data_IF_571939435921
#
_entry.id   IF_571939435921
#
_cell.length_a   1.000
_cell.length_b   1.000
_cell.length_c   1.000
_cell.angle_alpha   90.00
_cell.angle_beta   90.00
_cell.angle_gamma   90.00
#
_symmetry.space_group_name_H-M   'P 1'
#
loop_
_entity.id
_entity.type
_entity.pdbx_description
1 polymer ?
#
# COMPACT_ATOMS: atom_id res chain seq x y z
N UNK A 1 19.59 -18.84 10.80
CA UNK A 1 18.23 -17.73 9.43
C UNK A 1 18.23 -16.62 10.76
N UNK A 2 18.73 -15.70 10.39
CA UNK A 2 18.64 -14.04 11.06
C UNK A 2 16.86 -13.66 11.68
N UNK A 3 16.80 -12.83 12.33
CA UNK A 3 15.67 -11.85 12.27
C UNK A 3 14.94 -11.49 11.08
N UNK A 4 15.43 -11.07 9.91
CA UNK A 4 14.98 -10.49 8.63
C UNK A 4 14.67 -11.67 7.86
N UNK A 5 15.64 -12.74 7.32
CA UNK A 5 15.12 -13.99 6.80
C UNK A 5 13.44 -14.60 7.29
N UNK A 6 13.67 -14.33 8.73
CA UNK A 6 12.48 -15.14 9.72
C UNK A 6 11.41 -14.24 9.22
N UNK A 7 11.73 -12.73 9.00
CA UNK A 7 9.94 -12.30 9.03
C UNK A 7 9.94 -12.57 7.09
N UNK A 8 11.06 -12.14 6.44
CA UNK A 8 10.43 -12.41 4.67
C UNK A 8 10.03 -13.86 4.59
N UNK A 9 10.66 -14.90 4.86
CA UNK A 9 10.11 -16.63 4.92
C UNK A 9 8.53 -16.45 5.86
N UNK A 10 8.21 -16.00 6.93
CA UNK A 10 6.66 -16.16 7.23
C UNK A 10 5.96 -15.11 6.15
N UNK A 11 6.24 -13.75 5.64
CA UNK A 11 5.78 -13.18 4.99
C UNK A 11 5.21 -13.79 3.61
N UNK A 12 6.44 -14.58 3.11
CA UNK A 12 6.24 -15.48 1.72
C UNK A 12 5.44 -16.61 2.13
N UNK A 13 5.67 -17.06 3.06
CA UNK A 13 4.45 -18.55 3.60
C UNK A 13 2.73 -17.83 3.68
N UNK A 14 2.63 -17.15 3.92
CA UNK A 14 1.66 -16.14 4.70
C UNK A 14 0.37 -15.97 3.10
N UNK A 15 1.74 -15.05 2.23
CA UNK A 15 0.83 -14.75 1.39
C UNK A 15 0.54 -15.92 0.32
N UNK A 16 1.70 -16.31 0.00
CA UNK A 16 1.63 -17.70 -0.83
C UNK A 16 0.28 -18.43 -0.56
N UNK A 17 -0.11 -18.88 0.45
CA UNK A 17 -1.11 -19.67 0.77
C UNK A 17 -2.60 -18.60 0.99
N UNK A 18 -2.44 -17.61 1.37
CA UNK A 18 -3.82 -15.98 0.81
C UNK A 18 -4.18 -16.32 -0.57
N UNK A 19 -2.63 -16.16 -1.74
CA UNK A 19 -3.51 -15.86 -2.76
C UNK A 19 -3.24 -17.41 -3.98
N UNK A 20 -2.87 -18.85 -3.04
CA UNK A 20 -3.37 -19.65 -3.92
C UNK A 20 -3.96 -20.03 -4.92
N UNK A 21 -5.29 -19.64 -4.10
CA UNK A 21 -6.58 -19.87 -5.21
C UNK A 21 -7.80 -18.52 -5.43
N UNK A 22 -6.45 -17.59 -5.66
CA UNK A 22 -7.43 -16.06 -6.00
C UNK A 22 -8.24 -16.17 -7.15
N UNK A 23 -9.10 -15.87 -6.90
CA UNK A 23 -10.42 -15.33 -8.46
C UNK A 23 -10.08 -13.92 -8.51
N UNK A 24 -9.61 -14.06 -10.11
CA UNK A 24 -9.48 -12.78 -10.86
C UNK A 24 -10.67 -11.85 -11.23
N UNK A 25 -11.79 -12.59 -10.79
CA UNK A 25 -13.27 -12.42 -11.65
C UNK A 25 -14.10 -11.11 -11.28
N UNK A 26 -13.74 -10.36 -10.02
CA UNK A 26 -13.80 -9.03 -9.55
C UNK A 26 -12.96 -8.16 -10.46
N UNK A 27 -11.41 -8.73 -10.31
CA UNK A 27 -10.51 -7.58 -10.90
C UNK A 27 -10.71 -7.17 -12.26
N UNK A 28 -11.57 -8.37 -13.04
CA UNK A 28 -11.95 -8.25 -14.60
C UNK A 28 -13.00 -7.16 -14.53
N UNK A 29 -13.89 -7.51 -13.85
CA UNK A 29 -15.29 -6.93 -13.72
C UNK A 29 -15.09 -5.07 -13.22
N UNK A 30 -14.04 -4.97 -12.18
CA UNK A 30 -13.26 -3.57 -11.98
C UNK A 30 -13.10 -2.87 -12.89
N UNK A 31 -11.45 -4.01 -13.89
CA UNK A 31 -10.86 -2.90 -15.20
C UNK A 31 -11.84 -2.76 -16.59
N UNK A 32 -12.59 -3.73 -16.35
CA UNK A 32 -14.21 -3.23 -17.85
C UNK A 32 -14.86 -2.13 -17.67
N UNK A 33 -14.78 -2.05 -15.87
CA UNK A 33 -15.62 -0.61 -15.45
C UNK A 33 -14.75 0.24 -14.50
N UNK A 34 -13.78 0.51 -15.24
CA UNK A 34 -12.56 1.21 -15.15
C UNK A 34 -13.07 2.51 -14.22
N UNK A 35 -13.91 3.71 -14.72
CA UNK A 35 -13.51 4.76 -14.65
C UNK A 35 -15.05 4.40 -13.54
N UNK A 36 -16.14 4.21 -13.07
CA UNK A 36 -16.66 3.79 -12.14
C UNK A 36 -16.37 2.88 -10.90
N UNK A 37 -15.11 2.26 -11.51
CA UNK A 37 -14.60 1.48 -10.42
C UNK A 37 -13.67 2.84 -9.23
N UNK A 38 -12.33 3.53 -10.56
CA UNK A 38 -11.97 4.29 -9.42
C UNK A 38 -12.73 5.94 -9.21
N UNK A 39 -14.19 5.36 -9.66
CA UNK A 39 -14.98 7.14 -8.56
C UNK A 39 -15.13 6.67 -7.56
N UNK A 40 -15.68 5.45 -7.55
CA UNK A 40 -16.13 4.67 -6.19
C UNK A 40 -15.09 5.07 -5.11
N UNK A 41 -13.75 3.67 -5.26
CA UNK A 41 -13.15 3.42 -4.64
C UNK A 41 -12.10 4.88 -3.70
N UNK A 42 -11.83 5.90 -4.92
CA UNK A 42 -11.03 6.74 -4.39
C UNK A 42 -11.78 7.89 -3.59
N UNK A 43 -13.16 7.21 -3.63
CA UNK A 43 -14.02 8.54 -2.62
C UNK A 43 -14.52 7.39 -1.11
N UNK A 44 -14.68 6.49 -1.30
CA UNK A 44 -14.69 5.36 -0.15
C UNK A 44 -14.05 4.41 0.69
N UNK A 45 -12.63 4.32 -0.02
CA UNK A 45 -11.86 3.53 0.43
C UNK A 45 -10.41 4.23 0.22
N UNK A 46 -10.02 4.36 2.10
CA UNK A 46 -8.62 5.14 1.77
C UNK A 46 -7.48 4.97 1.46
N UNK A 47 -7.13 3.61 0.90
CA UNK A 47 -5.71 3.26 0.35
C UNK A 47 -6.10 3.55 -0.99
N UNK A 48 -7.34 3.94 -1.79
CA UNK A 48 -7.18 3.97 -2.64
C UNK A 48 -7.72 5.55 -2.80
N UNK A 49 -8.32 6.63 -1.93
CA UNK A 49 -7.95 7.64 -1.90
C UNK A 49 -6.85 7.73 -1.79
N UNK A 50 -6.24 7.47 -0.57
CA UNK A 50 -4.62 8.26 -0.64
C UNK A 50 -3.57 7.92 -1.81
N UNK A 51 -3.50 6.07 -2.38
CA UNK A 51 -2.70 6.33 -3.37
C UNK A 51 -2.91 6.88 -4.52
N UNK A 52 -4.15 7.53 -4.72
CA UNK A 52 -4.74 8.24 -5.93
C UNK A 52 -4.87 9.28 -6.17
N UNK A 53 -4.36 10.19 -4.93
CA UNK A 53 -4.21 11.33 -4.53
C UNK A 53 -3.44 12.37 -5.72
N UNK A 54 -3.06 13.92 -6.02
CA UNK A 54 -2.49 14.67 -6.72
C UNK A 54 -2.01 14.09 -8.55
N UNK A 55 -3.72 13.89 -8.29
CA UNK A 55 -4.12 13.70 -10.30
C UNK A 55 -2.96 12.05 -10.44
N UNK A 56 -3.05 11.36 -9.41
CA UNK A 56 -1.86 9.79 -10.21
C UNK A 56 -2.31 9.24 -11.05
N UNK A 57 -4.03 9.13 -11.13
CA UNK A 57 -4.39 8.25 -12.21
C UNK A 57 -4.10 8.87 -13.85
N UNK A 58 -3.84 9.92 -13.58
CA UNK A 58 -3.58 10.77 -15.26
C UNK A 58 -2.25 10.70 -14.85
N UNK A 59 -1.53 10.51 -14.06
CA UNK A 59 0.13 11.18 -14.40
C UNK A 59 0.68 9.93 -14.63
N UNK A 60 -0.08 8.35 -14.22
CA UNK A 60 0.89 7.06 -14.62
C UNK A 60 0.59 6.85 -15.92
N UNK A 61 -0.66 7.39 -17.06
CA UNK A 61 -1.09 7.29 -18.47
C UNK A 61 0.36 7.46 -19.19
N UNK A 62 0.76 5.86 -19.71
CA UNK A 62 1.96 5.81 -20.80
C UNK A 62 2.97 6.00 -20.09
N UNK A 63 3.77 5.71 -18.95
CA UNK A 63 4.70 5.68 -17.87
C UNK A 63 4.91 4.42 -17.46
N UNK A 64 6.45 4.05 -16.94
CA UNK A 64 6.74 2.72 -16.69
C UNK A 64 6.22 2.52 -15.15
N UNK A 65 5.68 2.08 -14.54
CA UNK A 65 5.73 2.07 -13.42
C UNK A 65 5.72 0.45 -12.59
N UNK A 66 6.45 0.44 -11.33
CA UNK A 66 6.92 -0.68 -11.11
C UNK A 66 6.17 -0.85 -9.33
N UNK A 67 5.50 -1.92 -9.25
CA UNK A 67 4.10 -2.31 -7.78
C UNK A 67 5.34 -2.85 -6.94
N UNK A 68 5.55 -2.60 -6.22
CA UNK A 68 6.35 -3.61 -4.85
C UNK A 68 5.18 -3.89 -3.61
N UNK A 69 5.28 -5.62 -3.42
CA UNK A 69 4.42 -6.11 -2.62
C UNK A 69 3.08 -6.08 -3.32
N UNK A 70 2.98 -6.37 -5.16
CA UNK A 70 1.48 -6.28 -5.82
C UNK A 70 0.28 -7.38 -5.17
N UNK A 71 0.62 -8.09 -4.17
CA UNK A 71 -0.28 -9.23 -3.71
C UNK A 71 -1.06 -9.62 -4.50
N UNK A 72 -2.34 -9.49 -4.38
CA UNK A 72 -3.25 -10.04 -5.34
C UNK A 72 -3.15 -9.17 -6.88
N UNK A 73 -2.40 -8.00 -7.05
CA UNK A 73 -2.52 -7.70 -8.31
C UNK A 73 -3.06 -6.81 -8.75
N UNK A 74 -4.26 -6.52 -7.34
CA UNK A 74 -5.27 -5.62 -8.32
C UNK A 74 -5.22 -4.12 -8.30
N UNK A 75 -4.28 -3.80 -7.51
CA UNK A 75 -3.29 -2.25 -8.25
C UNK A 75 -2.85 -2.33 -9.40
N UNK A 76 -1.73 -3.62 -9.43
CA UNK A 76 -1.32 -3.82 -11.13
C UNK A 76 -2.29 -3.57 -12.01
N UNK A 77 -3.62 -4.71 -12.03
CA UNK A 77 -4.45 -4.55 -12.80
C UNK A 77 -4.69 -2.91 -13.24
N UNK A 78 -5.26 -2.29 -12.26
CA UNK A 78 -6.18 -1.22 -12.23
C UNK A 78 -5.34 -0.13 -13.04
N UNK A 79 -3.60 -0.19 -12.92
CA UNK A 79 -2.42 1.01 -13.29
C UNK A 79 -2.34 0.58 -15.15
N UNK A 80 -1.98 -0.73 -15.38
CA UNK A 80 -2.15 -1.06 -16.61
C UNK A 80 -3.24 -0.91 -17.05
N UNK A 81 -4.04 -1.17 -17.17
CA UNK A 81 -5.76 -0.89 -17.37
C UNK A 81 -5.97 1.28 -17.60
N UNK A 82 -5.49 2.00 -16.59
CA UNK A 82 -4.98 3.23 -17.29
C UNK A 82 -3.90 3.47 -17.95
N UNK A 83 -3.02 2.66 -18.80
CA UNK A 83 -2.39 2.67 -19.73
C UNK A 83 -0.92 2.67 -19.60
N UNK A 84 -0.48 2.31 -18.25
CA UNK A 84 0.69 2.33 -17.75
C UNK A 84 1.56 1.25 -18.30
N UNK A 85 2.78 0.99 -18.22
CA UNK A 85 3.41 -0.07 -18.38
C UNK A 85 3.83 -0.60 -17.02
N UNK A 86 3.44 -1.89 -16.35
CA UNK A 86 3.45 -2.42 -15.14
C UNK A 86 4.01 -3.31 -15.19
N UNK A 87 5.06 -3.46 -14.00
CA UNK A 87 6.24 -4.18 -13.71
C UNK A 87 5.30 -4.20 -12.16
N UNK A 88 4.64 -5.41 -11.71
CA UNK A 88 4.72 -6.17 -10.52
C UNK A 88 5.38 -7.12 -9.92
N UNK A 89 5.96 -6.57 -8.67
CA UNK A 89 7.05 -7.41 -7.79
C UNK A 89 6.28 -7.99 -6.47
N UNK A 90 6.08 -9.54 -6.29
CA UNK A 90 5.89 -9.94 -4.95
C UNK A 90 7.03 -10.99 -4.73
N UNK A 91 7.40 -11.20 -3.73
CA UNK A 91 8.16 -12.84 -2.88
C UNK A 91 7.03 -14.05 -3.24
N UNK A 92 5.54 -13.97 -3.53
CA UNK A 92 5.13 -14.51 -3.68
C UNK A 92 4.91 -15.52 -4.97
N UNK A 93 5.19 -16.49 -5.59
CA UNK A 93 5.02 -16.71 -6.81
C UNK A 93 3.43 -17.03 -7.44
N UNK A 94 2.63 -16.78 -6.26
CA UNK A 94 1.05 -17.21 -6.35
C UNK A 94 0.67 -15.89 -6.83
N UNK A 95 1.15 -14.70 -6.82
CA UNK A 95 0.82 -13.75 -7.32
C UNK A 95 1.16 -13.38 -9.12
N UNK A 96 2.08 -14.01 -9.32
CA UNK A 96 2.45 -14.27 -10.65
C UNK A 96 1.05 -14.82 -11.33
N UNK A 97 0.77 -16.03 -10.75
CA UNK A 97 -0.16 -16.43 -11.20
C UNK A 97 -1.45 -16.05 -11.74
N UNK A 98 -1.60 -15.05 -10.55
CA UNK A 98 -3.03 -14.12 -11.18
C UNK A 98 -2.25 -13.02 -11.68
N UNK A 99 -1.40 -12.43 -12.12
CA UNK A 99 -0.41 -11.51 -13.48
C UNK A 99 -0.50 -12.57 -14.63
N UNK A 100 -0.44 -14.04 -14.61
CA UNK A 100 -0.64 -14.56 -16.36
C UNK A 100 -1.98 -14.90 -16.07
N UNK A 101 -2.63 -15.04 -15.49
CA UNK A 101 -4.51 -15.04 -15.83
C UNK A 101 -4.72 -13.84 -16.04
N UNK A 102 -4.38 -12.79 -15.40
CA UNK A 102 -5.07 -11.27 -15.88
C UNK A 102 -4.48 -11.03 -17.29
N UNK A 103 -3.37 -11.20 -17.80
CA UNK A 103 -2.73 -11.05 -19.08
C UNK A 103 -3.74 -12.27 -19.98
N UNK A 104 -3.95 -13.09 -19.65
CA UNK A 104 -4.65 -14.14 -21.03
C UNK A 104 -6.40 -13.92 -20.81
N UNK A 105 -6.97 -12.94 -19.93
CA UNK A 105 -8.40 -12.56 -19.72
C UNK A 105 -8.69 -10.73 -20.13
N UNK A 106 -7.65 -10.13 -20.38
CA UNK A 106 -7.75 -8.72 -20.96
C UNK A 106 -6.50 -8.47 -21.80
N UNK A 107 -6.89 -7.72 -22.23
CA UNK A 107 -5.90 -7.24 -23.35
C UNK A 107 -5.17 -5.70 -23.03
N UNK A 108 -4.20 -5.80 -22.06
CA UNK A 108 -3.58 -4.75 -21.54
C UNK A 108 -3.03 -4.19 -22.88
N UNK A 109 -2.60 -2.53 -22.99
CA UNK A 109 -1.86 -2.03 -23.95
C UNK A 109 -0.27 -2.39 -23.64
N UNK A 110 -0.41 -2.67 -22.21
CA UNK A 110 0.98 -3.44 -22.51
C UNK A 110 1.26 -3.81 -21.44
N UNK A 111 1.47 -5.33 -21.61
CA UNK A 111 0.88 -6.55 -20.23
C UNK A 111 1.72 -6.42 -19.19
N UNK A 112 1.17 -6.69 -17.95
CA UNK A 112 1.76 -6.76 -16.56
C UNK A 112 3.11 -7.93 -16.75
N UNK A 113 4.29 -7.04 -16.23
CA UNK A 113 5.58 -7.71 -15.80
C UNK A 113 5.84 -8.53 -14.49
N UNK A 114 5.70 -9.99 -14.26
CA UNK A 114 5.78 -10.31 -12.89
C UNK A 114 7.29 -10.38 -12.55
N UNK A 115 7.75 -9.55 -11.85
CA UNK A 115 8.90 -9.98 -11.28
C UNK A 115 9.22 -10.63 -10.02
N UNK A 116 8.94 -11.89 -10.04
CA UNK A 116 9.35 -12.76 -9.01
C UNK A 116 10.06 -12.39 -7.77
N UNK A 117 9.99 -12.61 -6.65
CA UNK A 117 11.21 -12.76 -5.27
C UNK A 117 11.45 -11.35 -4.93
N UNK A 118 12.71 -11.76 -4.02
CA UNK A 118 13.47 -10.35 -3.26
C UNK A 118 13.60 -9.21 -4.13
N UNK A 119 13.27 -7.67 -4.36
CA UNK A 119 13.27 -6.80 -4.72
C UNK A 119 14.39 -6.06 -4.38
N UNK A 120 15.17 -7.14 -3.53
CA UNK A 120 16.69 -6.24 -3.61
C UNK A 120 17.56 -7.35 -4.38
N UNK A 121 17.24 -8.52 -4.97
CA UNK A 121 17.90 -9.54 -5.62
C UNK A 121 17.60 -9.08 -7.06
N UNK A 122 16.96 -8.00 -7.32
CA UNK A 122 16.05 -7.80 -8.85
C UNK A 122 17.58 -7.56 -9.90
N UNK A 123 17.24 -7.65 -11.48
CA UNK A 123 18.76 -7.40 -12.02
C UNK A 123 18.09 -6.12 -13.09
N UNK A 124 17.38 -5.34 -12.80
CA UNK A 124 16.70 -4.46 -13.40
C UNK A 124 17.47 -3.08 -13.61
N UNK A 125 17.58 -2.39 -14.93
CA UNK A 125 18.89 -1.41 -15.18
C UNK A 125 17.82 0.09 -14.14
N UNK A 126 19.39 0.51 -13.19
CA UNK A 126 18.88 1.60 -13.05
C UNK A 126 18.30 2.74 -13.75
N UNK A 127 17.61 3.75 -13.20
CA UNK A 127 16.52 4.49 -14.03
C UNK A 127 15.36 4.22 -14.83
N UNK A 128 15.10 3.37 -14.24
CA UNK A 128 14.35 2.42 -15.50
C UNK A 128 12.59 3.30 -15.05
N UNK A 129 12.60 3.08 -14.50
CA UNK A 129 10.79 3.73 -13.60
C UNK A 129 10.60 5.30 -13.25
N UNK A 130 9.30 5.75 -14.34
CA UNK A 130 8.49 7.03 -13.96
C UNK A 130 8.20 7.29 -12.23
N UNK A 131 8.03 5.91 -12.09
CA UNK A 131 7.31 5.45 -10.68
C UNK A 131 7.45 4.39 -10.09
N UNK A 132 7.39 4.45 -8.65
CA UNK A 132 7.21 3.33 -7.75
C UNK A 132 6.20 3.14 -6.59
N UNK A 133 5.32 2.17 -6.84
CA UNK A 133 4.67 2.08 -5.79
C UNK A 133 4.76 0.67 -5.00
N UNK A 134 3.75 1.46 -3.55
CA UNK A 134 3.77 0.37 -2.64
C UNK A 134 2.54 0.77 -1.80
N UNK A 135 1.58 -0.23 -1.74
CA UNK A 135 0.18 0.08 -1.03
C UNK A 135 -0.09 -1.34 -0.10
N UNK A 136 0.44 -0.31 1.47
CA UNK A 136 0.49 -1.20 2.43
C UNK A 136 1.29 -2.29 2.43
N UNK A 137 2.83 -2.22 2.41
CA UNK A 137 4.04 -2.82 1.95
C UNK A 137 4.74 -2.16 2.90
N UNK A 138 5.78 -0.99 3.17
CA UNK A 138 6.61 -0.99 3.60
C UNK A 138 6.30 -1.36 5.39
N UNK A 139 5.27 -1.44 5.74
CA UNK A 139 5.47 -1.89 7.07
C UNK A 139 5.18 -3.43 7.43
N UNK A 140 5.45 -4.29 6.49
CA UNK A 140 6.34 -5.73 6.33
C UNK A 140 7.55 -5.92 6.34
N UNK A 141 8.16 -4.88 6.64
CA UNK A 141 9.83 -4.89 6.12
C UNK A 141 10.43 -4.63 7.89
N UNK A 142 11.50 -4.78 8.07
CA UNK A 142 12.25 -4.33 9.50
C UNK A 142 12.98 -3.24 8.79
N UNK A 143 13.39 -2.27 9.82
CA UNK A 143 13.90 -1.11 9.55
C UNK A 143 14.51 -1.24 8.51
N UNK A 144 15.88 -2.09 9.29
CA UNK A 144 17.17 -2.00 8.16
C UNK A 144 16.88 -2.54 6.75
N UNK A 145 15.70 -3.34 6.04
CA UNK A 145 15.38 -3.72 5.30
C UNK A 145 14.87 -2.83 5.09
N UNK A 146 13.66 -2.27 5.24
CA UNK A 146 13.00 -0.27 4.47
C UNK A 146 14.10 0.26 3.90
N UNK A 147 15.63 0.58 4.76
CA UNK A 147 16.30 1.42 4.34
C UNK A 147 17.10 1.28 2.88
N UNK A 148 17.19 -0.64 2.79
CA UNK A 148 18.05 -0.89 1.60
C UNK A 148 16.79 -0.85 0.42
N UNK A 149 15.56 -1.20 0.82
CA UNK A 149 14.55 -0.98 -0.45
C UNK A 149 14.13 0.20 -0.77
N UNK A 150 14.47 0.95 -0.29
CA UNK A 150 14.24 2.50 -0.64
C UNK A 150 15.54 3.62 -1.16
N UNK A 151 17.08 2.70 -0.56
CA UNK A 151 18.18 3.16 -1.30
C UNK A 151 17.68 2.22 -3.04
N UNK A 152 17.47 1.03 -2.85
CA UNK A 152 17.09 0.23 -4.20
C UNK A 152 16.20 1.18 -5.58
N UNK A 153 14.75 1.38 -4.26
CA UNK A 153 13.67 2.18 -5.08
C UNK A 153 14.63 3.62 -5.52
N UNK A 154 15.06 4.43 -5.47
CA UNK A 154 16.21 5.20 -5.58
C UNK A 154 16.86 5.32 -6.89
N UNK A 155 17.27 3.89 -6.58
CA UNK A 155 17.86 3.45 -7.58
C UNK A 155 17.15 3.19 -9.01
N UNK A 156 16.47 2.17 -9.10
CA UNK A 156 15.17 2.16 -9.63
C UNK A 156 14.24 3.36 -10.54
N UNK A 157 14.08 4.19 -9.82
CA UNK A 157 13.52 5.91 -10.34
C UNK A 157 14.72 6.51 -11.06
N UNK A 158 14.00 6.81 -12.51
CA UNK A 158 14.41 8.00 -13.44
C UNK A 158 14.44 9.20 -12.32
N UNK A 159 15.84 10.19 -13.47
CA UNK A 159 15.49 11.62 -12.59
C UNK A 159 14.67 12.17 -12.64
N UNK A 160 13.54 12.94 -11.81
CA UNK A 160 12.88 13.15 -12.10
C UNK A 160 11.53 11.92 -11.45
N UNK A 161 11.87 10.84 -11.19
CA UNK A 161 10.72 9.85 -10.87
C UNK A 161 9.96 10.10 -9.45
N UNK A 162 9.24 9.34 -9.33
CA UNK A 162 8.04 9.52 -7.74
C UNK A 162 7.89 8.02 -7.64
N UNK A 163 8.68 7.83 -6.28
CA UNK A 163 7.86 6.42 -5.41
C UNK A 163 6.47 6.99 -4.17
N UNK A 164 5.52 6.38 -4.65
CA UNK A 164 4.53 6.35 -3.35
C UNK A 164 4.13 5.43 -2.83
N UNK A 165 3.89 5.47 -1.47
CA UNK A 165 3.87 4.68 -0.81
C UNK A 165 2.54 4.70 0.05
N UNK A 166 1.59 4.08 0.49
CA UNK A 166 -0.32 4.37 1.28
C UNK A 166 0.96 3.35 2.08
N UNK A 167 0.63 3.69 3.75
CA UNK A 167 0.93 2.99 4.76
C UNK A 167 0.39 3.31 6.09
N UNK A 168 0.16 2.50 6.81
CA UNK A 168 -0.68 3.13 8.41
C UNK A 168 0.14 4.01 8.79
N UNK A 169 -0.29 5.23 9.51
CA UNK A 169 0.44 6.04 10.51
C UNK A 169 -0.08 6.18 12.03
N UNK A 170 1.00 5.82 12.58
CA UNK A 170 1.71 6.27 14.30
C UNK A 170 1.88 6.97 14.41
N UNK A 171 1.26 8.23 14.71
CA UNK A 171 1.65 9.52 15.44
C UNK A 171 1.14 9.91 17.07
N UNK A 172 -0.08 9.36 17.42
CA UNK A 172 0.10 9.42 18.53
C UNK A 172 0.20 8.01 19.18
N UNK A 173 0.96 8.10 20.33
CA UNK A 173 0.82 6.92 21.16
C UNK A 173 -0.35 6.63 22.08
N UNK A 174 -0.40 7.32 22.27
CA UNK A 174 -2.09 7.41 23.31
C UNK A 174 -2.98 6.95 22.14
N UNK A 175 -3.66 7.75 20.78
CA UNK A 175 -4.46 6.78 20.10
C UNK A 175 -4.17 4.90 19.65
N UNK A 176 -2.46 5.22 19.28
CA UNK A 176 -2.30 3.63 19.42
C UNK A 176 -2.74 2.65 20.53
N UNK A 177 -2.51 3.08 21.87
CA UNK A 177 -2.86 2.36 22.52
C UNK A 177 -4.78 2.33 22.79
N UNK A 178 -4.93 2.93 22.79
CA UNK A 178 -6.74 3.10 22.37
C UNK A 178 -7.03 2.25 21.45
N UNK A 179 -6.39 2.02 20.26
CA UNK A 179 -6.78 1.24 18.97
C UNK A 179 -6.82 -0.64 19.42
N UNK A 180 -5.60 -0.77 20.29
CA UNK A 180 -5.36 -1.91 20.41
C UNK A 180 -6.58 -2.23 21.82
N UNK A 181 -7.09 -1.92 22.20
CA UNK A 181 -8.19 -2.46 23.10
C UNK A 181 -9.51 -2.36 22.34
N UNK A 182 -9.49 -1.69 21.26
CA UNK A 182 -10.93 -2.08 20.60
C UNK A 182 -10.64 -3.15 19.50
N UNK A 183 -11.61 -4.21 19.45
CA UNK A 183 -11.56 -5.35 18.65
C UNK A 183 -12.22 -4.93 17.50
N UNK A 184 -11.63 -5.54 16.54
CA UNK A 184 -11.78 -5.74 14.99
C UNK A 184 -12.12 -6.73 14.51
N UNK A 185 -12.29 -6.83 13.25
CA UNK A 185 -12.36 -7.67 12.53
C UNK A 185 -11.22 -8.87 12.67
N UNK A 186 -10.72 -10.01 12.65
CA UNK A 186 -9.68 -10.45 12.75
C UNK A 186 -8.52 -10.14 13.67
N UNK A 187 -8.67 -9.53 14.83
CA UNK A 187 -8.04 -8.98 15.87
C UNK A 187 -8.59 -8.84 17.21
N UNK A 188 -7.99 -9.60 18.29
CA UNK A 188 -8.83 -9.76 19.88
C UNK A 188 -8.24 -8.24 20.19
N UNK A 189 -9.13 -7.84 20.94
CA UNK A 189 -9.08 -6.88 21.80
C UNK A 189 -7.90 -6.95 22.67
N UNK A 190 -6.69 -6.20 23.42
CA UNK A 190 -5.90 -6.18 24.33
C UNK A 190 -6.93 -6.59 25.62
N UNK A 191 -7.60 -6.13 25.65
CA UNK A 191 -8.34 -6.56 27.09
C UNK A 191 -8.27 -8.34 26.71
N UNK A 192 -8.49 -8.91 26.25
CA UNK A 192 -8.37 -10.30 26.03
C UNK A 192 -7.00 -10.75 25.75
N UNK A 193 -6.40 -10.85 26.91
CA UNK A 193 -4.70 -11.15 26.64
C UNK A 193 -4.64 -12.49 26.29
N UNK A 194 -5.15 -13.32 25.99
CA UNK A 194 -4.45 -14.72 25.81
C UNK A 194 -5.06 -14.57 24.33
N UNK A 195 -6.34 -14.31 23.72
CA UNK A 195 -6.17 -14.31 22.35
C UNK A 195 -5.40 -13.42 21.82
N UNK A 196 -5.27 -12.47 22.20
CA UNK A 196 -4.43 -10.82 21.87
C UNK A 196 -2.60 -11.56 21.70
N UNK A 197 -2.31 -12.32 22.36
CA UNK A 197 -1.18 -12.72 22.52
C UNK A 197 -0.94 -13.87 21.28
N UNK A 198 -1.94 -14.74 21.30
CA UNK A 198 -2.12 -15.89 20.17
C UNK A 198 -1.91 -15.09 19.13
N UNK A 199 -2.78 -14.29 19.01
CA UNK A 199 -3.21 -13.34 17.43
C UNK A 199 -1.71 -12.86 16.91
N UNK A 200 -1.19 -11.98 18.09
CA UNK A 200 0.03 -11.43 17.96
C UNK A 200 1.06 -12.12 17.42
N UNK A 201 1.78 -13.35 18.14
CA UNK A 201 2.56 -14.67 17.31
C UNK A 201 2.26 -14.42 15.87
N UNK A 202 0.86 -15.11 15.48
CA UNK A 202 0.56 -15.72 14.60
C UNK A 202 0.94 -14.11 13.29
N UNK A 203 1.22 -12.77 13.75
CA UNK A 203 0.83 -12.24 13.07
C UNK A 203 2.18 -11.46 11.89
N UNK A 204 2.28 -11.39 10.92
CA UNK A 204 3.93 -11.59 9.80
C UNK A 204 4.33 -9.91 10.29
N UNK A 205 3.75 -9.11 10.84
CA UNK A 205 3.98 -7.71 10.58
C UNK A 205 4.92 -8.13 11.57
N UNK A 206 6.21 -6.93 11.17
CA UNK A 206 7.50 -6.37 12.33
C UNK A 206 7.06 -5.60 13.29
N UNK A 207 7.17 -5.24 14.82
CA UNK A 207 7.33 -4.56 15.49
C UNK A 207 7.95 -3.35 15.08
N UNK A 208 7.37 -2.31 14.79
CA UNK A 208 7.84 -0.83 13.88
C UNK A 208 7.54 0.25 14.04
N UNK A 209 8.11 1.74 14.40
CA UNK A 209 7.65 2.88 14.39
C UNK A 209 7.31 2.66 12.87
N UNK A 210 5.83 3.29 12.99
CA UNK A 210 4.51 3.80 11.35
C UNK A 210 4.49 5.46 11.55
N UNK A 211 5.39 6.17 12.32
CA UNK A 211 5.17 7.33 12.27
C UNK A 211 5.65 8.13 11.05
N UNK A 212 4.88 9.59 10.45
CA UNK A 212 5.20 10.01 9.51
C UNK A 212 6.63 10.63 9.57
N UNK A 213 6.81 10.86 10.79
CA UNK A 213 8.45 12.14 11.32
C UNK A 213 9.54 10.55 10.31
N UNK A 214 9.06 8.81 11.56
CA UNK A 214 10.02 7.88 11.11
C UNK A 214 9.96 8.42 9.17
N UNK A 215 9.22 7.90 8.19
CA UNK A 215 9.40 7.81 7.10
C UNK A 215 9.99 9.13 6.24
N UNK A 216 9.08 10.20 7.02
CA UNK A 216 9.92 11.53 6.40
C UNK A 216 11.56 11.37 6.73
N UNK A 217 12.50 11.18 7.72
CA UNK A 217 13.56 10.83 8.11
C UNK A 217 14.43 10.00 7.26
N UNK A 218 14.23 8.55 6.79
CA UNK A 218 14.28 7.39 5.78
C UNK A 218 13.93 7.69 4.46
N UNK A 219 13.07 8.44 4.20
CA UNK A 219 13.33 9.03 2.70
C UNK A 219 14.60 10.06 2.44
N UNK A 220 14.71 11.30 3.32
CA UNK A 220 15.69 12.53 3.14
C UNK A 220 17.31 11.46 3.28
N UNK A 221 17.16 10.57 3.03
CA UNK A 221 18.69 9.58 3.30
C UNK A 221 18.78 9.72 1.52
N UNK A 222 17.34 9.32 0.61
CA UNK A 222 17.76 8.99 -1.12
C UNK A 222 17.41 9.94 -1.63
N UNK A 223 16.46 10.73 -1.43
CA UNK A 223 15.07 11.57 -2.27
C UNK A 223 15.71 13.18 -1.78
N UNK A 224 15.29 13.47 -2.90
CA UNK A 224 15.46 15.25 -2.81
C UNK A 224 14.35 15.89 -2.62
N UNK A 225 13.23 14.87 -2.54
CA UNK A 225 12.06 15.71 -1.93
C UNK A 225 11.37 14.40 -1.39
N UNK A 226 10.76 14.85 0.01
CA UNK A 226 9.68 14.41 0.99
C UNK A 226 8.46 14.52 1.47
N UNK A 227 7.35 13.99 0.85
CA UNK A 227 5.74 14.62 1.14
C UNK A 227 5.10 13.68 2.03
N UNK A 228 4.54 13.93 2.82
CA UNK A 228 3.99 13.06 3.59
C UNK A 228 2.34 13.78 3.68
N UNK A 229 0.96 13.20 3.36
CA UNK A 229 -0.38 13.58 3.27
C UNK A 229 -0.78 12.75 4.02
N UNK A 230 -1.54 13.00 5.59
CA UNK A 230 -1.82 11.92 6.25
C UNK A 230 -3.45 12.28 5.85
N UNK A 231 -3.84 10.91 5.71
CA UNK A 231 -4.87 10.78 5.58
C UNK A 231 -6.04 9.38 6.79
N UNK A 232 -7.52 9.98 6.74
CA UNK A 232 -8.00 8.78 7.69
C UNK A 232 -8.41 9.01 9.21
N UNK A 233 -8.53 10.67 9.08
CA UNK A 233 -8.70 11.17 10.48
C UNK A 233 -10.10 11.42 10.87
N UNK A 234 -10.81 11.81 9.98
CA UNK A 234 -12.19 11.78 10.48
C UNK A 234 -12.88 10.46 9.60
N UNK A 235 -12.52 10.20 8.52
CA UNK A 235 -12.59 8.45 8.14
C UNK A 235 -12.83 7.97 9.18
N UNK A 236 -11.62 7.41 9.97
CA UNK A 236 -11.79 6.26 10.79
C UNK A 236 -13.06 6.25 11.62
N UNK A 237 -13.72 7.25 11.94
CA UNK A 237 -15.23 7.38 12.43
C UNK A 237 -16.22 6.55 12.05
N UNK A 238 -15.69 6.34 10.78
CA UNK A 238 -16.88 5.35 9.44
C UNK A 238 -17.00 3.96 10.31
N UNK A 239 -15.78 3.36 10.98
CA UNK A 239 -16.38 2.19 11.45
C UNK A 239 -17.51 2.14 12.46
N UNK A 240 -17.50 3.21 13.32
CA UNK A 240 -18.68 3.40 14.29
C UNK A 240 -20.04 3.19 13.53
N UNK A 241 -20.34 3.10 12.29
CA UNK A 241 -21.56 3.20 11.45
C UNK A 241 -21.72 2.09 11.58
N UNK A 242 -22.61 0.72 11.03
CA UNK A 242 -23.68 -0.33 10.73
C UNK A 242 -22.93 -0.24 8.79
N UNK A 243 -22.42 -1.72 8.36
CA UNK A 243 -22.06 -1.98 7.01
C UNK A 243 -23.54 -0.86 6.05
N UNK A 244 -23.20 -0.15 5.03
CA UNK A 244 -24.30 0.15 4.39
C UNK A 244 -23.82 1.46 3.46
N UNK A 245 -24.98 2.10 3.02
CA UNK A 245 -24.57 3.25 2.35
C UNK A 245 -24.62 4.84 3.36
N UNK A 246 -25.06 4.37 4.24
CA UNK A 246 -25.02 5.66 5.42
C UNK A 246 -23.37 5.58 5.47
N UNK A 247 -22.69 4.65 5.66
CA UNK A 247 -21.60 4.43 6.22
C UNK A 247 -20.28 5.19 5.04
N UNK A 248 -21.01 4.93 3.47
CA UNK A 248 -20.30 5.13 2.66
C UNK A 248 -20.68 6.77 2.19
N UNK A 249 -21.48 7.68 2.61
CA UNK A 249 -21.85 8.77 2.95
C UNK A 249 -21.08 9.44 3.57
N UNK A 250 -21.24 9.12 4.97
CA UNK A 250 -20.18 9.41 6.18
C UNK A 250 -18.45 9.56 5.18
N UNK A 251 -17.70 8.08 4.77
CA UNK A 251 -16.64 7.79 4.38
C UNK A 251 -16.74 9.35 3.11
N UNK A 252 -17.26 8.89 2.44
CA UNK A 252 -16.99 10.17 1.45
C UNK A 252 -17.27 12.11 1.58
N UNK A 253 -17.93 11.77 2.54
CA UNK A 253 -17.87 13.46 3.25
C UNK A 253 -16.91 13.53 4.58
N UNK A 254 -16.39 12.15 4.67
CA UNK A 254 -15.33 12.40 5.70
C UNK A 254 -13.81 12.78 5.11
N UNK A 255 -13.71 12.10 3.83
CA UNK A 255 -12.23 12.22 3.21
C UNK A 255 -12.63 13.19 3.04
N UNK A 256 -13.55 13.79 2.11
CA UNK A 256 -13.41 15.03 1.48
C UNK A 256 -13.12 16.31 2.12
N UNK A 257 -13.45 16.05 3.41
CA UNK A 257 -13.32 17.73 4.47
C UNK A 257 -12.50 17.52 5.20
N UNK A 258 -11.73 16.49 5.05
CA UNK A 258 -10.07 16.36 6.18
C UNK A 258 -8.89 17.31 5.69
N UNK A 259 -9.27 17.86 4.37
CA UNK A 259 -8.38 18.83 4.29
C UNK A 259 -8.63 20.15 4.90
N UNK A 260 -9.77 20.48 5.56
CA UNK A 260 -10.35 21.59 6.15
C UNK A 260 -9.49 21.73 7.66
N UNK A 261 -9.09 20.37 8.14
CA UNK A 261 -8.44 20.33 9.25
C UNK A 261 -7.29 21.23 9.74
N UNK A 262 -6.72 21.92 10.75
CA UNK A 262 -5.88 21.94 10.80
C UNK A 262 -4.28 20.68 10.59
N UNK A 263 -3.58 21.29 9.82
CA UNK A 263 -2.43 19.91 9.81
C UNK A 263 -1.82 19.11 10.64
N UNK A 264 -1.44 20.22 12.04
CA UNK A 264 -1.28 19.42 13.31
C UNK A 264 -1.58 18.07 13.94
N UNK A 265 -3.46 18.88 13.50
CA UNK A 265 -4.52 18.02 14.06
C UNK A 265 -4.28 16.29 13.13
N UNK A 266 -4.70 16.67 11.45
CA UNK A 266 -4.74 15.99 10.76
C UNK A 266 -3.49 15.22 10.41
N UNK A 267 -2.04 15.29 10.96
CA UNK A 267 -1.22 14.48 11.42
C UNK A 267 -1.11 13.32 12.23
N UNK A 268 -1.16 14.37 13.55
CA UNK A 268 -1.22 13.38 14.53
C UNK A 268 -2.52 12.60 15.05
N UNK A 269 -3.75 12.60 14.58
CA UNK A 269 -4.68 12.01 14.21
C UNK A 269 -5.44 10.97 13.08
N UNK A 270 -4.68 11.14 11.84
CA UNK A 270 -4.23 10.49 11.19
C UNK A 270 -3.95 8.58 10.96
N UNK A 271 -4.95 7.22 10.45
CA UNK A 271 -4.25 6.62 10.80
C UNK A 271 -3.96 6.03 9.69
N UNK A 272 -3.58 6.45 8.63
CA UNK A 272 -3.08 6.36 7.28
C UNK A 272 -2.07 7.34 6.66
N UNK A 273 -1.33 7.19 5.72
CA UNK A 273 -0.72 7.91 5.05
C UNK A 273 -0.41 7.79 3.42
N UNK A 274 -0.13 8.74 2.55
CA UNK A 274 0.33 8.73 1.46
C UNK A 274 2.34 9.32 1.87
N UNK A 275 2.85 9.02 1.53
CA UNK A 275 4.42 8.96 1.30
C UNK A 275 4.89 9.47 -0.22
N UNK A 276 5.35 10.31 -0.28
CA UNK A 276 5.80 10.75 -1.73
C UNK A 276 7.11 11.24 -1.84
N UNK A 277 7.87 10.29 -2.42
CA UNK A 277 9.29 10.56 -2.50
C UNK A 277 9.41 10.77 -4.04
N UNK A 278 10.81 12.21 -4.23
CA UNK A 278 11.08 12.50 -5.85
C UNK A 278 12.50 12.82 -5.63
N UNK A 279 12.82 11.99 -6.15
CA UNK A 279 14.36 11.93 -6.91
C UNK A 279 14.49 13.33 -7.92
N UNK A 280 15.60 13.87 -7.49
CA UNK A 280 16.41 15.00 -8.48
C UNK A 280 16.68 14.34 -10.05
#
# INVERSE_FOLDING_TARGET
MNKEDQNQEKNKTHYEALYANYSISNILQWINNLDKFLDSVTTTEISWFGLYQNNFREKIKGKKVLEMGCGDCTNAAIMAALGAEVYANDIASASGEIVRKLNENYTFKHPIVFVEGDFLENNITSQSFDFVVGKAFLHHLTIPVEKLFLRETARLLKPNGEARFFEPAVNSKILDEIRWHIPVKGRPSKFDKEAFEKWKKDDPHPDRILSSIHFKNAGQEFFSEVEIFPVGTMERFSRLLGWGESRNKFKRWALKNEKLLPVALNRDFARSQLIVYRKS
#
